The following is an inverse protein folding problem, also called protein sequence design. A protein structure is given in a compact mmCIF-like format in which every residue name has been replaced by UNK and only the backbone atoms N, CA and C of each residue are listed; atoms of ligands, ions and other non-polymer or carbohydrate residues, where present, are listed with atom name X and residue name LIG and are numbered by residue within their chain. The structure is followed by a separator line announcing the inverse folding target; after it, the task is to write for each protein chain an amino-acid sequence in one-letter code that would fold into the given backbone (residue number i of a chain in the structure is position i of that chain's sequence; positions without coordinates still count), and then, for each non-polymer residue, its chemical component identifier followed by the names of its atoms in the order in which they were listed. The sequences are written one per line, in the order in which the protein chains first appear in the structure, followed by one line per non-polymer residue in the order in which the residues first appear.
data_IF_720761276759
#
_entry.id   IF_720761276759
#
_cell.length_a   1.000
_cell.length_b   1.000
_cell.length_c   1.000
_cell.angle_alpha   90.00
_cell.angle_beta   90.00
_cell.angle_gamma   90.00
#
_symmetry.space_group_name_H-M   'P 1'
#
loop_
_entity.id
_entity.type
_entity.pdbx_description
1 polymer ?
#
# COMPACT_ATOMS: atom_id res chain seq x y z
N UNK A 1 15.27 16.41 -14.66
CA UNK A 1 15.52 16.60 -13.54
C UNK A 1 13.97 15.56 -12.82
N UNK A 2 14.19 15.20 -11.62
CA UNK A 2 12.98 13.87 -11.65
C UNK A 2 11.80 14.71 -11.47
N UNK A 3 11.75 15.40 -10.69
CA UNK A 3 10.23 16.00 -10.98
C UNK A 3 9.29 16.57 -11.44
N UNK A 4 10.04 16.27 -12.74
CA UNK A 4 8.78 16.64 -14.20
C UNK A 4 8.27 14.94 -14.70
N UNK A 5 8.84 14.16 -14.35
CA UNK A 5 8.51 12.63 -14.82
C UNK A 5 7.55 12.19 -13.24
N UNK A 6 7.70 12.31 -12.31
CA UNK A 6 6.99 12.15 -10.90
C UNK A 6 5.23 12.55 -11.06
N UNK A 7 5.36 14.09 -11.90
CA UNK A 7 3.92 14.54 -12.02
C UNK A 7 2.95 13.63 -12.90
N UNK A 8 3.49 13.29 -14.30
CA UNK A 8 2.90 12.60 -14.98
C UNK A 8 2.61 11.20 -14.84
N UNK A 9 3.73 10.41 -13.81
CA UNK A 9 3.10 9.11 -13.73
C UNK A 9 2.10 9.28 -12.36
N UNK A 10 2.07 10.12 -11.70
CA UNK A 10 0.70 10.19 -10.74
C UNK A 10 -0.62 10.99 -11.58
N UNK A 11 -0.65 11.54 -12.18
CA UNK A 11 -1.76 11.95 -13.28
C UNK A 11 -2.32 10.46 -13.68
N UNK A 12 -0.71 9.76 -14.30
CA UNK A 12 -1.72 8.39 -15.25
C UNK A 12 -2.22 7.08 -14.00
N UNK A 13 -1.46 7.22 -12.70
CA UNK A 13 -2.41 6.53 -11.98
C UNK A 13 -3.32 6.75 -11.61
N UNK A 14 -3.52 8.19 -11.25
CA UNK A 14 -4.97 9.00 -10.61
C UNK A 14 -5.92 8.29 -11.94
N UNK A 15 -5.61 8.23 -13.21
CA UNK A 15 -6.59 7.40 -14.46
C UNK A 15 -6.93 6.69 -14.15
N UNK A 16 -5.89 5.35 -14.27
CA UNK A 16 -6.53 4.37 -14.06
C UNK A 16 -7.27 4.03 -12.95
N UNK A 17 -6.83 3.94 -11.87
CA UNK A 17 -7.42 3.95 -10.70
C UNK A 17 -9.16 4.94 -10.66
N UNK A 18 -9.75 5.94 -11.53
CA UNK A 18 -10.56 6.43 -12.00
C UNK A 18 -11.58 5.34 -12.86
N UNK A 19 -10.59 4.48 -13.43
CA UNK A 19 -11.26 3.05 -14.34
C UNK A 19 -11.62 2.19 -12.91
N UNK A 20 -10.56 1.54 -12.42
CA UNK A 20 -10.63 0.46 -11.61
C UNK A 20 -10.13 1.13 -10.49
N UNK A 21 -10.67 1.59 -9.17
CA UNK A 21 -10.41 1.90 -8.18
C UNK A 21 -10.09 0.70 -7.04
N UNK A 22 -9.67 -0.15 -7.24
CA UNK A 22 -9.87 -1.77 -6.27
C UNK A 22 -8.07 -2.55 -7.59
N UNK A 23 -7.62 -1.42 -8.38
CA UNK A 23 -6.55 -1.93 -9.08
C UNK A 23 -5.64 -2.24 -8.24
N UNK A 24 -4.98 -3.60 -7.86
CA UNK A 24 -4.35 -3.89 -6.84
C UNK A 24 -2.89 -3.14 -7.40
N UNK A 25 -2.12 -3.40 -8.88
CA UNK A 25 -1.39 -3.49 -9.24
C UNK A 25 -0.97 -2.08 -9.60
N UNK A 26 -2.35 -1.11 -10.16
CA UNK A 26 -2.34 0.23 -10.42
C UNK A 26 -1.40 0.94 -8.65
N UNK A 27 -2.53 0.59 -7.49
CA UNK A 27 -2.34 0.85 -6.23
C UNK A 27 -0.95 0.74 -5.57
N UNK A 28 -0.40 0.06 -5.87
CA UNK A 28 0.70 -0.57 -5.20
C UNK A 28 2.24 0.07 -6.22
N UNK A 29 1.75 0.14 -7.68
CA UNK A 29 3.05 0.90 -8.27
C UNK A 29 2.92 2.71 -7.82
N UNK A 30 1.83 2.91 -7.72
CA UNK A 30 1.70 4.51 -7.20
C UNK A 30 1.91 4.56 -5.68
N UNK A 31 1.29 3.45 -4.89
CA UNK A 31 2.01 3.79 -3.41
C UNK A 31 3.82 3.27 -3.57
N UNK A 32 4.38 3.23 -4.59
CA UNK A 32 6.19 2.20 -4.44
C UNK A 32 6.45 4.00 -4.95
N UNK A 33 6.03 4.74 -5.95
CA UNK A 33 6.20 6.13 -6.32
C UNK A 33 6.34 7.03 -5.13
N UNK A 34 4.85 7.23 -4.16
CA UNK A 34 4.90 7.94 -3.44
C UNK A 34 5.71 7.31 -2.05
N UNK A 35 6.22 6.61 -2.09
CA UNK A 35 7.66 6.06 -1.37
C UNK A 35 8.87 6.37 -1.32
N UNK A 36 9.28 7.32 -2.34
CA UNK A 36 10.39 8.11 -2.66
C UNK A 36 10.36 9.30 -1.92
N UNK A 37 9.14 9.64 -1.56
CA UNK A 37 9.39 11.05 -0.79
C UNK A 37 8.69 11.23 0.18
N UNK A 38 9.26 11.72 1.90
CA UNK A 38 8.94 11.13 3.29
C UNK A 38 7.45 12.27 3.17
N UNK A 39 7.42 13.48 2.60
CA UNK A 39 6.28 13.74 2.49
C UNK A 39 5.02 13.14 2.20
N UNK A 40 5.15 12.11 1.01
CA UNK A 40 3.62 11.62 0.58
C UNK A 40 4.03 10.23 1.26
N UNK A 41 4.57 9.77 1.96
CA UNK A 41 4.26 8.50 2.78
C UNK A 41 3.32 8.00 3.35
N UNK A 42 2.09 9.38 3.91
CA UNK A 42 0.96 8.83 4.44
C UNK A 42 -0.18 8.43 3.23
N UNK A 43 -0.32 9.22 2.14
CA UNK A 43 -0.63 8.95 0.92
C UNK A 43 -0.41 7.63 0.67
N UNK A 44 1.24 6.89 0.27
CA UNK A 44 1.21 5.44 0.19
C UNK A 44 0.83 4.51 0.80
N UNK A 45 0.95 4.76 2.09
CA UNK A 45 0.17 4.05 3.15
C UNK A 45 -1.41 3.65 3.10
N UNK A 46 -2.24 4.62 2.40
CA UNK A 46 -3.81 4.73 2.78
C UNK A 46 -3.65 3.84 1.03
N UNK A 47 -2.88 3.80 -0.20
CA UNK A 47 -2.96 2.90 -1.01
C UNK A 47 -2.81 1.79 -1.38
N UNK A 48 -1.63 1.72 -0.21
CA UNK A 48 -1.34 0.03 -0.12
C UNK A 48 -2.63 -0.27 0.89
N UNK A 49 -2.71 0.25 1.86
CA UNK A 49 -4.13 -0.31 2.57
C UNK A 49 -5.53 -0.58 1.74
N UNK A 50 -5.82 -0.03 0.74
CA UNK A 50 -6.51 -0.46 -0.17
C UNK A 50 -6.12 -1.50 -1.23
N UNK A 51 -4.88 -1.67 -1.79
CA UNK A 51 -4.48 -2.76 -2.27
C UNK A 51 -4.48 -3.97 -1.50
N UNK A 52 -4.43 -3.86 -0.32
CA UNK A 52 -4.52 -5.50 0.78
C UNK A 52 -6.25 -4.97 0.81
N UNK A 53 -6.90 -4.87 0.90
CA UNK A 53 -8.13 -4.88 1.21
C UNK A 53 -8.94 -5.23 -0.12
N UNK A 54 -8.64 -4.91 -1.10
CA UNK A 54 -8.97 -5.51 -2.40
C UNK A 54 -8.18 -7.00 -2.84
N UNK A 55 -6.60 -7.14 -2.43
CA UNK A 55 -6.59 -8.19 -2.24
C UNK A 55 -5.06 -8.83 -1.20
N UNK A 56 -6.08 -9.25 -0.02
CA UNK A 56 -5.11 -9.43 1.32
C UNK A 56 -3.80 -10.03 1.81
N UNK A 57 -3.54 -11.30 0.36
CA UNK A 57 -2.94 -11.78 0.07
C UNK A 57 -1.78 -11.32 -0.79
N UNK A 58 -1.59 -10.28 -1.06
CA UNK A 58 -0.91 -10.39 -2.05
C UNK A 58 0.61 -9.38 -1.84
N UNK A 59 1.60 -10.76 -2.09
CA UNK A 59 2.97 -10.57 -1.57
C UNK A 59 3.37 -9.50 -1.62
N UNK A 60 3.51 -8.87 -3.07
CA UNK A 60 3.74 -7.61 -3.53
C UNK A 60 3.70 -6.43 -2.31
N UNK A 61 2.11 -6.42 -2.37
CA UNK A 61 1.33 -5.18 -1.46
C UNK A 61 2.15 -5.40 0.15
N UNK A 62 1.86 -6.22 0.56
CA UNK A 62 2.61 -6.56 1.84
C UNK A 62 4.29 -6.20 2.01
N UNK A 63 4.62 -6.80 1.07
CA UNK A 63 6.34 -6.14 1.40
C UNK A 63 6.24 -4.82 1.40
N UNK A 64 5.81 -3.91 0.72
CA UNK A 64 5.92 -1.95 0.11
C UNK A 64 5.70 -1.95 1.78
N UNK A 65 4.06 -2.46 1.95
CA UNK A 65 4.02 -2.21 3.66
C UNK A 65 4.89 -1.95 4.63
N UNK A 66 5.26 -3.37 4.84
CA UNK A 66 6.08 -3.66 5.47
C UNK A 66 7.91 -2.49 5.08
N UNK A 67 8.16 -2.30 3.92
CA UNK A 67 8.78 -1.62 3.84
C UNK A 67 8.94 0.09 4.34
N UNK A 68 7.30 0.69 3.90
CA UNK A 68 6.87 1.52 4.48
C UNK A 68 7.06 1.88 6.03
N UNK A 69 6.74 1.15 6.70
CA UNK A 69 6.17 0.73 7.63
C UNK A 69 7.71 0.69 8.81
N UNK A 70 9.43 -0.05 8.05
CA UNK A 70 10.07 0.20 8.13
C UNK A 70 11.04 1.60 8.36
N UNK A 71 10.28 2.29 7.57
CA UNK A 71 10.88 3.36 7.30
C UNK A 71 11.25 4.23 8.95
N UNK A 72 12.52 5.25 8.72
CA UNK A 72 13.00 6.17 10.14
C UNK A 72 12.05 7.21 9.73
N UNK A 73 10.94 7.49 10.94
CA UNK A 73 10.48 8.48 10.46
C UNK A 73 8.72 8.11 11.19
N UNK A 74 8.42 7.25 10.76
CA UNK A 74 6.97 6.47 11.22
C UNK A 74 7.31 6.67 12.53
N UNK A 75 6.18 6.93 13.42
CA UNK A 75 6.24 6.61 14.82
C UNK A 75 5.49 5.06 15.16
N UNK A 76 6.01 4.81 16.55
CA UNK A 76 5.77 2.92 16.92
C UNK A 76 4.15 2.94 16.43
N UNK A 77 3.07 4.22 17.21
CA UNK A 77 1.89 3.76 16.93
C UNK A 77 1.45 3.06 14.99
N UNK A 78 2.01 3.61 14.24
CA UNK A 78 1.61 3.30 12.78
C UNK A 78 1.95 2.04 12.52
N UNK A 79 3.38 1.21 13.24
CA UNK A 79 3.46 0.37 12.99
C UNK A 79 2.64 -1.06 13.58
N UNK A 80 2.21 -0.40 14.88
CA UNK A 80 1.02 -1.19 15.40
C UNK A 80 -0.20 -1.72 14.70
N UNK A 81 -0.94 -0.89 14.18
CA UNK A 81 -1.97 -0.79 13.43
C UNK A 81 -1.81 -1.51 12.11
N UNK A 82 -1.10 -1.26 11.50
CA UNK A 82 -0.49 -1.80 10.62
C UNK A 82 -0.76 -3.84 10.96
N UNK A 83 0.84 -4.00 11.92
CA UNK A 83 0.88 -5.29 11.99
C UNK A 83 -0.84 -5.76 12.89
N UNK A 84 -1.50 -4.96 13.14
CA UNK A 84 -3.07 -5.32 13.34
C UNK A 84 -3.93 -5.69 12.10
N UNK A 85 -3.67 -5.31 11.17
CA UNK A 85 -4.25 -5.20 9.84
C UNK A 85 -3.84 -7.03 9.52
N UNK A 86 -2.12 -6.75 9.22
CA UNK A 86 -2.17 -8.22 9.15
C UNK A 86 -2.50 -9.16 9.81
N UNK A 87 -2.22 -9.22 10.80
CA UNK A 87 -2.85 -10.33 11.91
C UNK A 87 -4.38 -10.71 11.61
N UNK A 88 -5.20 -9.40 11.22
CA UNK A 88 -6.30 -9.50 11.00
C UNK A 88 -6.60 -10.20 9.39
N UNK A 89 -6.25 -9.49 8.39
CA UNK A 89 -5.95 -10.50 7.08
C UNK A 89 -5.37 -12.10 7.30
N UNK A 90 -4.24 -12.65 7.94
CA UNK A 90 -3.95 -13.70 8.16
C UNK A 90 -4.46 -14.86 9.38
N UNK A 91 -5.25 -13.76 9.86
CA UNK A 91 -6.20 -14.51 10.74
C UNK A 91 -7.44 -15.00 10.16
N UNK A 92 -7.75 -14.29 8.99
CA UNK A 92 -9.18 -14.48 8.21
C UNK A 92 -8.97 -15.65 7.51
N UNK A 93 -8.06 -15.91 7.09
CA UNK A 93 -7.08 -16.92 6.34
C UNK A 93 -6.95 -18.33 7.23
N UNK A 94 -6.96 -18.20 8.55
CA UNK A 94 -6.75 -19.48 8.94
C UNK A 94 -8.34 -20.01 9.57
N UNK A 95 -9.30 -19.47 9.11
CA UNK A 95 -10.71 -19.50 9.46
C UNK A 95 -11.56 -20.30 8.13
N UNK A 96 -11.23 -20.54 7.00
CA UNK A 96 -11.59 -21.41 6.41
C UNK A 96 -11.09 -23.21 5.42
N UNK A 97 -10.46 -23.08 6.19
CA UNK A 97 -9.83 -24.36 6.72
C UNK A 97 -10.97 -25.38 7.48
N UNK A 98 -12.44 -25.56 6.36
CA UNK A 98 -13.45 -26.75 7.25
C UNK A 98 -12.79 -27.81 6.52
N UNK A 99 -12.17 -28.69 7.63
CA UNK A 99 -12.32 -30.08 8.03
C UNK A 99 -12.33 -30.70 8.88
#
# INVERSE_FOLDING_TARGET
GLEGDDKGMREGFEAVLREDPNDVEALNNFASLLMEEEATMGEAEALLRRALAAAPNCTEVVSNMAFLLSSPGRGKRDHAEAEAMFERILGSEEGERDV
#
